data_IF_750538401403
#
_entry.id   IF_750538401403
#
_cell.length_a   1.000
_cell.length_b   1.000
_cell.length_c   1.000
_cell.angle_alpha   90.00
_cell.angle_beta   90.00
_cell.angle_gamma   90.00
#
_symmetry.space_group_name_H-M   'P 1'
#
loop_
_entity.id
_entity.type
_entity.pdbx_description
1 polymer ?
#
# COMPACT_ATOMS: atom_id res chain seq x y z
N UNK A 1 0.95 -2.00 2.95
CA UNK A 1 1.18 -0.40 2.24
C UNK A 1 2.35 0.04 1.36
N UNK A 2 3.34 -0.91 2.10
CA UNK A 2 4.57 -0.06 0.53
C UNK A 2 4.54 -0.88 -0.77
N UNK A 3 3.78 -1.44 -0.66
CA UNK A 3 3.55 -2.28 -2.60
C UNK A 3 2.54 -1.44 -2.84
N UNK A 4 1.52 -0.68 -2.10
CA UNK A 4 0.89 0.13 -2.35
C UNK A 4 1.36 1.67 -2.90
N UNK A 5 2.53 2.34 -2.03
CA UNK A 5 3.21 2.98 -2.14
C UNK A 5 4.16 3.07 -3.92
N UNK A 6 4.97 1.64 -3.53
CA UNK A 6 5.76 1.37 -4.66
C UNK A 6 4.58 1.48 -6.20
N UNK A 7 3.47 1.22 -6.37
CA UNK A 7 2.54 0.84 -7.20
C UNK A 7 2.39 2.38 -7.57
N UNK A 8 1.95 3.07 -6.62
CA UNK A 8 1.53 4.56 -7.36
C UNK A 8 2.69 5.40 -7.48
N UNK A 9 4.17 4.96 -7.18
CA UNK A 9 5.08 5.96 -7.78
C UNK A 9 5.74 5.30 -9.05
N UNK A 10 5.46 3.71 -9.49
CA UNK A 10 5.70 3.03 -10.71
C UNK A 10 4.42 3.60 -12.12
N UNK A 11 3.38 4.28 -11.00
CA UNK A 11 2.58 4.68 -12.35
C UNK A 11 2.88 6.02 -12.65
N UNK A 12 3.36 6.79 -11.73
CA UNK A 12 3.92 8.21 -12.07
C UNK A 12 2.40 9.41 -11.42
N UNK A 13 2.02 8.27 -10.49
CA UNK A 13 0.65 9.36 -9.96
C UNK A 13 -0.17 8.60 -9.24
N UNK A 14 -1.07 9.01 -8.32
CA UNK A 14 -1.99 8.54 -7.49
C UNK A 14 -3.43 8.78 -8.23
N UNK A 15 -4.26 7.28 -8.08
CA UNK A 15 -5.45 7.06 -8.84
C UNK A 15 -6.30 7.95 -7.56
N UNK A 16 -7.84 8.55 -8.12
CA UNK A 16 -8.02 9.38 -7.11
C UNK A 16 -9.17 8.21 -6.26
N UNK A 17 -9.46 7.09 -6.88
CA UNK A 17 -9.58 5.99 -5.71
C UNK A 17 -8.91 4.96 -5.22
N UNK A 18 -8.60 4.68 -4.17
CA UNK A 18 -8.18 3.17 -3.88
C UNK A 18 -9.17 2.45 -3.29
N UNK A 19 -8.94 1.27 -4.13
CA UNK A 19 -10.45 -0.08 -3.49
C UNK A 19 -9.58 -0.93 -3.08
N UNK A 20 -9.33 -0.87 -1.89
CA UNK A 20 -8.39 -2.23 -1.39
C UNK A 20 -9.32 -3.19 -1.29
N UNK A 21 -9.03 -4.84 -0.44
CA UNK A 21 -9.35 -5.59 -0.53
C UNK A 21 -10.32 -5.84 0.88
N UNK A 22 -10.81 -6.68 1.21
CA UNK A 22 -11.70 -6.74 2.81
C UNK A 22 -10.18 -7.19 3.51
N UNK A 23 -9.21 -7.49 3.53
CA UNK A 23 -8.48 -7.90 4.31
C UNK A 23 -8.01 -6.97 5.71
N UNK A 24 -7.50 -7.69 6.38
CA UNK A 24 -7.49 -7.19 8.07
C UNK A 24 -6.82 -6.35 8.02
N UNK A 25 -5.65 -6.20 7.43
CA UNK A 25 -5.01 -5.24 7.02
C UNK A 25 -4.87 -3.99 6.49
N UNK A 26 -6.00 -3.43 6.02
CA UNK A 26 -6.79 -2.50 4.96
C UNK A 26 -8.27 -2.12 5.98
N UNK A 27 -8.51 -3.21 6.91
CA UNK A 27 -10.01 -2.87 7.20
C UNK A 27 -10.08 -3.06 8.67
N UNK A 28 -10.63 -2.10 9.99
CA UNK A 28 -10.43 -2.41 11.05
C UNK A 28 -11.63 -2.94 11.79
N UNK A 29 -12.81 -2.62 10.93
CA UNK A 29 -14.28 -3.37 11.11
C UNK A 29 -14.61 -3.77 9.58
N UNK A 30 -15.63 -4.94 9.82
CA UNK A 30 -16.25 -5.20 8.90
C UNK A 30 -17.78 -5.01 9.38
N UNK A 31 -18.02 -3.77 9.07
CA UNK A 31 -19.47 -3.11 9.10
C UNK A 31 -19.80 -3.32 7.59
N UNK A 32 -21.13 -3.73 7.63
CA UNK A 32 -21.96 -3.97 6.31
C UNK A 32 -22.21 -2.52 5.32
N UNK A 33 -22.29 -1.58 6.32
CA UNK A 33 -22.52 -0.38 5.46
C UNK A 33 -21.57 0.41 5.55
N UNK A 34 -20.53 0.42 6.62
CA UNK A 34 -19.24 1.53 6.95
C UNK A 34 -17.68 0.64 7.13
N UNK A 35 -17.39 -0.07 6.54
CA UNK A 35 -16.14 -0.69 7.19
C UNK A 35 -14.99 0.46 7.63
N UNK A 36 -14.54 0.49 8.65
CA UNK A 36 -13.39 1.51 9.10
C UNK A 36 -12.25 1.06 8.53
N UNK A 37 -11.96 1.57 7.87
CA UNK A 37 -10.09 1.71 7.63
C UNK A 37 -9.05 1.93 8.49
N UNK A 38 -8.17 0.89 8.74
CA UNK A 38 -6.66 1.06 8.66
C UNK A 38 -6.56 2.37 8.98
N UNK A 39 -5.52 3.04 10.34
CA UNK A 39 -5.12 4.43 10.41
C UNK A 39 -4.06 4.75 9.15
N UNK A 40 -3.28 3.61 8.74
CA UNK A 40 -2.04 3.16 8.30
C UNK A 40 -2.64 3.63 6.27
N UNK A 41 -4.08 3.05 6.22
CA UNK A 41 -4.39 3.15 4.84
C UNK A 41 -5.19 4.19 4.35
N UNK A 42 -5.65 5.32 5.94
CA UNK A 42 -6.12 6.59 5.63
C UNK A 42 -4.90 7.74 5.23
N UNK A 43 -3.71 7.34 6.41
CA UNK A 43 -2.67 7.85 6.45
C UNK A 43 -1.85 8.20 4.57
N UNK A 44 -1.91 6.96 4.19
CA UNK A 44 -1.38 6.77 2.85
C UNK A 44 -2.73 7.48 2.36
N UNK A 45 -3.73 7.00 1.99
CA UNK A 45 -4.87 7.86 1.20
C UNK A 45 -4.77 9.68 1.28
N UNK A 46 -5.00 9.51 2.36
CA UNK A 46 -4.41 11.72 2.73
C UNK A 46 -3.17 11.68 2.45
N UNK A 47 -2.16 11.44 2.11
CA UNK A 47 -0.69 11.91 1.52
C UNK A 47 -0.81 12.18 0.32
N UNK A 48 -1.54 11.26 -0.57
CA UNK A 48 -1.24 10.98 -2.06
C UNK A 48 -2.99 11.32 -2.31
N UNK A 49 -3.87 12.27 -1.21
CA UNK A 49 -4.91 13.02 -1.89
C UNK A 49 -6.09 11.77 -2.77
N UNK A 50 -5.86 10.66 -2.10
CA UNK A 50 -6.68 9.91 -2.75
C UNK A 50 -7.88 9.69 -1.75
N UNK A 51 -9.03 8.94 -1.85
CA UNK A 51 -10.15 8.76 -1.78
C UNK A 51 -10.33 7.08 -1.21
N UNK A 52 -10.02 6.49 -0.22
CA UNK A 52 -9.87 5.11 -0.14
C UNK A 52 -11.30 4.23 0.35
N UNK A 53 -11.93 3.64 -0.70
CA UNK A 53 -13.35 3.21 -0.61
C UNK A 53 -13.16 1.39 -0.78
N UNK A 54 -13.42 0.77 0.69
CA UNK A 54 -13.26 -0.65 0.37
C UNK A 54 -14.26 -0.80 0.11
N UNK A 55 -13.93 -2.48 -1.10
CA UNK A 55 -14.86 -2.97 -1.85
C UNK A 55 -15.92 -3.43 -1.00
N UNK A 56 -17.70 -3.80 -1.51
CA UNK A 56 -18.45 -4.11 -0.90
C UNK A 56 -18.48 -5.43 -0.46
N UNK A 57 -18.91 -5.72 0.64
CA UNK A 57 -18.68 -7.37 1.26
C UNK A 57 -19.78 -8.30 0.47
N UNK A 58 -19.57 -9.52 -0.07
CA UNK A 58 -19.76 -10.24 -0.76
C UNK A 58 -20.29 -9.94 -1.93
N UNK A 59 -20.06 -9.09 -2.79
CA UNK A 59 -19.94 -8.36 -4.06
C UNK A 59 -18.53 -8.89 -5.19
N UNK A 60 -18.67 -10.32 -5.75
CA UNK A 60 -17.50 -10.77 -6.13
C UNK A 60 -17.23 -9.96 -7.56
N UNK A 61 -18.17 -9.87 -7.98
CA UNK A 61 -18.07 -8.61 -9.56
C UNK A 61 -17.59 -7.66 -9.10
N UNK A 62 -17.32 -6.86 -8.29
CA UNK A 62 -16.71 -5.60 -7.94
C UNK A 62 -15.01 -5.81 -8.24
N UNK A 63 -14.60 -7.21 -7.70
CA UNK A 63 -13.54 -7.64 -7.96
C UNK A 63 -12.92 -8.38 -9.49
N UNK A 64 -13.63 -8.85 -10.38
CA UNK A 64 -13.24 -9.57 -11.59
C UNK A 64 -12.07 -9.21 -12.19
N UNK A 65 -12.31 -7.92 -12.57
CA UNK A 65 -10.87 -7.56 -13.13
C UNK A 65 -9.24 -7.57 -12.48
N UNK A 66 -9.81 -8.12 -10.95
CA UNK A 66 -8.23 -7.77 -10.30
C UNK A 66 -8.14 -9.01 -10.22
N UNK A 67 -8.73 -10.39 -10.03
CA UNK A 67 -8.97 -11.48 -10.51
C UNK A 67 -8.22 -12.26 -11.63
N UNK A 68 -9.01 -11.32 -12.71
CA UNK A 68 -8.65 -11.44 -14.01
C UNK A 68 -6.97 -11.10 -14.03
N UNK A 69 -6.45 -9.52 -13.79
CA UNK A 69 -5.65 -9.24 -13.86
C UNK A 69 -4.85 -10.19 -13.11
N UNK A 70 -4.43 -10.95 -12.02
CA UNK A 70 -3.45 -11.89 -10.92
C UNK A 70 -3.85 -12.44 -11.82
N UNK A 71 -4.55 -13.38 -12.41
CA UNK A 71 -4.62 -14.67 -13.20
C UNK A 71 -3.82 -14.63 -14.32
N UNK A 72 -3.67 -13.44 -14.98
CA UNK A 72 -3.01 -13.31 -16.71
C UNK A 72 -1.65 -13.00 -16.26
N UNK A 73 -1.49 -12.26 -14.74
CA UNK A 73 -0.14 -11.65 -13.99
C UNK A 73 0.99 -13.60 -14.07
N UNK A 74 0.20 -14.55 -13.67
CA UNK A 74 0.78 -15.99 -13.34
C UNK A 74 0.78 -16.64 -14.48
N UNK A 75 -0.12 -16.56 -15.45
CA UNK A 75 0.30 -17.43 -17.11
C UNK A 75 1.52 -16.23 -17.67
N UNK A 76 1.61 -15.22 -17.39
CA UNK A 76 2.26 -14.38 -18.49
C UNK A 76 3.66 -13.75 -18.14
N UNK A 77 3.78 -13.84 -16.62
CA UNK A 77 5.08 -13.32 -16.04
C UNK A 77 5.47 -14.92 -14.90
N UNK A 78 4.80 -14.94 -14.10
CA UNK A 78 5.54 -16.38 -13.57
C UNK A 78 5.24 -17.78 -14.30
N UNK A 79 4.71 -17.74 -14.78
CA UNK A 79 4.55 -19.13 -15.09
C UNK A 79 6.33 -19.41 -16.52
N UNK A 80 6.29 -18.42 -16.69
CA UNK A 80 7.79 -18.68 -17.49
C UNK A 80 8.99 -18.73 -16.99
N UNK A 81 8.90 -17.71 -15.57
CA UNK A 81 10.20 -18.04 -14.65
C UNK A 81 10.00 -19.24 -13.80
N UNK A 82 8.98 -20.44 -13.65
CA UNK A 82 9.08 -21.59 -12.97
C UNK A 82 10.29 -22.25 -13.34
N UNK A 83 10.59 -22.58 -14.17
CA UNK A 83 11.80 -23.22 -14.28
C UNK A 83 13.05 -22.34 -14.46
N UNK A 84 12.90 -21.39 -13.95
CA UNK A 84 14.01 -20.67 -14.12
C UNK A 84 14.95 -20.62 -12.09
N UNK A 85 16.27 -21.05 -12.50
CA UNK A 85 17.34 -20.59 -10.61
C UNK A 85 17.33 -19.48 -11.07
N UNK A 86 17.52 -18.42 -9.46
CA UNK A 86 17.55 -17.34 -9.56
C UNK A 86 18.22 -17.42 -8.23
N UNK A 87 19.39 -16.56 -8.06
CA UNK A 87 20.43 -16.74 -7.22
C UNK A 87 20.50 -15.33 -5.94
N UNK A 88 19.31 -14.50 -6.30
CA UNK A 88 19.35 -13.22 -5.43
C UNK A 88 17.76 -12.71 -6.06
N UNK A 89 16.74 -11.72 -4.90
CA UNK A 89 15.49 -10.92 -5.38
C UNK A 89 16.00 -10.49 -6.46
N UNK A 90 17.16 -9.41 -6.79
CA UNK A 90 17.16 -8.52 -7.39
C UNK A 90 17.21 -9.43 -9.22
N UNK A 91 17.92 -10.19 -9.30
CA UNK A 91 17.79 -11.08 -10.54
C UNK A 91 16.16 -11.40 -10.97
N UNK A 92 15.56 -12.00 -9.68
CA UNK A 92 14.03 -12.39 -10.07
C UNK A 92 13.49 -11.00 -10.75
N UNK A 93 13.37 -10.12 -9.35
CA UNK A 93 12.93 -8.45 -9.81
C UNK A 93 13.47 -8.40 -11.41
N UNK A 94 14.33 -8.11 -11.45
CA UNK A 94 14.77 -7.79 -13.28
C UNK A 94 14.33 -8.86 -14.14
N UNK A 95 14.62 -10.14 -14.09
CA UNK A 95 13.16 -10.67 -15.21
C UNK A 95 11.95 -10.61 -14.89
N UNK A 96 11.00 -10.79 -13.70
CA UNK A 96 9.75 -9.91 -13.94
C UNK A 96 9.73 -8.48 -14.35
N UNK A 97 10.33 -8.21 -14.30
CA UNK A 97 10.40 -6.17 -15.15
C UNK A 97 10.23 -6.22 -16.24
N UNK A 98 11.66 -7.26 -17.03
CA UNK A 98 11.73 -7.64 -18.22
C UNK A 98 10.04 -7.98 -19.47
N UNK A 99 9.52 -9.36 -18.30
CA UNK A 99 8.46 -10.24 -18.89
C UNK A 99 7.25 -9.08 -19.10
N UNK A 100 7.31 -8.53 -17.69
CA UNK A 100 6.33 -7.09 -17.54
C UNK A 100 6.05 -6.05 -18.62
N UNK A 101 7.04 -5.91 -18.65
CA UNK A 101 7.22 -4.68 -19.96
C UNK A 101 7.20 -5.58 -21.78
N UNK A 102 7.73 -6.71 -21.78
CA UNK A 102 7.08 -7.16 -22.90
C UNK A 102 5.53 -7.55 -23.05
N UNK A 103 4.85 -7.48 -21.74
CA UNK A 103 3.82 -8.29 -21.68
C UNK A 103 3.03 -6.74 -21.79
N UNK A 104 3.26 -5.41 -21.46
CA UNK A 104 2.68 -4.44 -21.94
C UNK A 104 2.67 -3.98 -22.39
N UNK A 105 3.74 -3.93 -23.59
CA UNK A 105 4.20 -3.63 -25.11
C UNK A 105 3.25 -4.19 -26.16
N UNK A 106 3.05 -5.36 -25.92
CA UNK A 106 2.08 -5.93 -26.29
C UNK A 106 0.63 -5.51 -26.71
N UNK A 107 -0.16 -5.32 -27.88
CA UNK A 107 -1.12 -5.17 -28.36
C UNK A 107 -2.06 -6.09 -27.95
N UNK A 108 -2.92 -5.77 -27.14
CA UNK A 108 -3.98 -6.28 -26.77
C UNK A 108 -4.76 -7.08 -28.36
N UNK A 109 -5.90 -7.94 -27.58
CA UNK A 109 -6.58 -8.94 -29.00
C UNK A 109 -7.86 -8.16 -29.11
N UNK A 110 -8.13 -7.50 -30.32
CA UNK A 110 -8.72 -7.06 -30.77
C UNK A 110 -8.41 -5.51 -30.51
N UNK A 111 -7.30 -5.19 -30.10
CA UNK A 111 -7.10 -3.54 -30.31
C UNK A 111 -6.25 -3.16 -31.23
N UNK A 112 -5.85 -1.96 -31.36
CA UNK A 112 -4.82 -1.49 -32.60
C UNK A 112 -3.31 -1.21 -31.28
N UNK A 113 -3.91 -1.16 -30.24
CA UNK A 113 -2.90 -0.37 -28.61
C UNK A 113 -2.07 -1.50 -27.85
N UNK A 114 -1.51 -1.05 -27.45
CA UNK A 114 -0.95 -1.96 -26.20
C UNK A 114 -1.69 -1.00 -24.78
N UNK A 115 -1.09 -2.02 -24.19
CA UNK A 115 -1.48 -1.52 -22.36
C UNK A 115 -0.50 -0.09 -22.14
N UNK A 116 0.56 -0.50 -22.41
CA UNK A 116 1.34 0.92 -22.09
C UNK A 116 0.78 2.30 -23.03
N UNK A 117 0.67 2.29 -24.19
CA UNK A 117 -0.21 3.09 -24.52
C UNK A 117 -1.54 3.38 -24.72
N UNK A 118 -2.52 2.41 -24.02
CA UNK A 118 -3.82 2.79 -23.37
C UNK A 118 -3.53 3.77 -22.51
N UNK A 119 -2.71 3.03 -21.66
CA UNK A 119 -2.30 3.79 -20.13
C UNK A 119 -1.83 5.35 -19.79
N UNK A 120 -1.20 5.31 -21.51
CA UNK A 120 -0.15 6.90 -21.07
C UNK A 120 -1.56 7.83 -22.10
N UNK A 121 -1.96 7.91 -22.90
CA UNK A 121 -3.05 7.93 -23.76
C UNK A 121 -4.50 8.23 -22.57
N UNK A 122 -5.08 7.41 -21.86
CA UNK A 122 -6.21 7.62 -21.31
C UNK A 122 -6.27 7.83 -20.21
N UNK A 123 -5.27 7.31 -19.27
CA UNK A 123 -5.49 7.14 -17.77
C UNK A 123 -4.33 8.10 -16.69
N UNK A 124 -3.10 7.74 -17.30
CA UNK A 124 -1.90 8.85 -16.73
C UNK A 124 -2.34 10.17 -16.94
N UNK A 125 -2.88 10.80 -17.34
CA UNK A 125 -3.63 12.27 -17.51
C UNK A 125 -4.45 12.58 -16.41
N UNK A 126 -5.42 11.39 -15.38
CA UNK A 126 -6.40 11.29 -14.53
C UNK A 126 -5.94 10.71 -13.66
N UNK A 127 -4.61 10.40 -13.63
CA UNK A 127 -3.80 10.94 -11.86
C UNK A 127 -3.71 11.92 -11.49
N UNK A 128 -3.68 11.72 -9.87
CA UNK A 128 -3.41 12.84 -9.09
C UNK A 128 -1.51 12.78 -9.21
N UNK A 129 -1.03 13.81 -9.00
CA UNK A 129 0.01 14.43 -9.35
C UNK A 129 0.76 13.83 -7.92
N UNK A 130 1.52 13.45 -7.85
CA UNK A 130 2.73 12.68 -6.88
C UNK A 130 3.12 13.79 -6.11
N UNK A 131 2.47 13.97 -4.66
CA UNK A 131 3.43 14.91 -3.45
C UNK A 131 5.61 14.84 -3.33
N UNK A 132 5.73 15.77 -3.18
CA UNK A 132 7.15 16.37 -3.46
C UNK A 132 8.02 15.08 -2.38
N UNK A 133 7.17 14.95 -1.13
CA UNK A 133 8.01 14.15 -0.11
C UNK A 133 7.77 12.52 -0.28
N UNK A 134 8.16 11.72 -0.13
CA UNK A 134 8.00 10.31 0.13
C UNK A 134 7.12 10.26 1.13
N UNK A 135 6.17 9.10 0.65
CA UNK A 135 5.05 8.64 2.04
C UNK A 135 6.20 7.86 2.96
N UNK A 136 5.87 8.01 4.11
CA UNK A 136 6.49 7.23 5.34
C UNK A 136 5.85 6.80 6.19
N UNK A 137 5.65 5.22 6.22
CA UNK A 137 5.01 4.73 7.39
C UNK A 137 4.63 4.69 8.42
N UNK A 138 3.60 5.40 8.71
CA UNK A 138 3.52 5.91 10.39
C UNK A 138 2.99 4.36 10.64
N UNK A 139 3.33 4.48 12.35
CA UNK A 139 2.60 3.37 13.07
C UNK A 139 1.93 3.94 14.34
N UNK A 140 0.96 3.52 14.42
CA UNK A 140 0.46 4.24 16.12
C UNK A 140 0.42 3.03 17.06
N UNK A 141 0.51 3.84 17.96
CA UNK A 141 0.26 3.09 19.36
C UNK A 141 0.00 3.82 20.68
N UNK A 142 -1.35 3.01 21.45
CA UNK A 142 -1.64 3.93 22.84
C UNK A 142 -1.00 3.10 23.89
N UNK A 143 -0.23 3.87 24.67
CA UNK A 143 0.87 3.64 25.62
C UNK A 143 0.67 4.32 27.31
N UNK A 144 0.65 3.60 28.36
CA UNK A 144 0.56 3.73 28.98
C UNK A 144 2.22 4.74 29.82
N UNK A 145 2.47 6.15 30.29
CA UNK A 145 3.43 6.63 30.58
C UNK A 145 3.64 5.65 32.32
N UNK A 146 4.50 4.72 31.87
CA UNK A 146 4.87 4.66 33.35
C UNK A 146 5.75 4.92 34.78
N UNK A 147 5.89 4.95 36.06
CA UNK A 147 5.97 5.68 37.22
C UNK A 147 7.79 6.56 37.20
N UNK A 148 8.36 6.06 35.90
CA UNK A 148 9.79 6.16 36.12
C UNK A 148 9.60 7.22 34.90
N UNK A 149 8.87 8.06 34.65
CA UNK A 149 8.56 9.24 33.02
C UNK A 149 8.77 8.65 31.97
N UNK A 150 8.97 7.17 32.02
CA UNK A 150 8.55 6.79 30.28
C UNK A 150 8.17 5.65 29.89
N UNK A 151 8.01 5.97 28.65
CA UNK A 151 7.05 4.68 27.62
C UNK A 151 7.75 4.36 27.32
N UNK A 152 7.54 2.84 26.94
CA UNK A 152 8.26 1.60 26.20
C UNK A 152 7.97 1.40 25.14
N UNK A 153 8.31 1.45 23.98
CA UNK A 153 8.16 1.24 22.12
C UNK A 153 8.87 -0.20 21.68
N UNK A 154 7.89 -0.70 21.19
CA UNK A 154 8.05 -1.74 19.98
C UNK A 154 8.94 -3.20 20.81
N UNK A 155 8.94 -4.35 20.12
CA UNK A 155 9.82 -5.52 20.72
C UNK A 155 11.11 -5.28 21.22
N UNK A 156 11.99 -3.93 20.95
CA UNK A 156 13.11 -3.86 21.03
C UNK A 156 13.42 -2.87 22.59
N UNK A 157 12.31 -2.76 23.03
CA UNK A 157 12.30 -1.88 24.72
C UNK A 157 12.78 -0.85 24.59
N UNK A 158 12.49 0.05 23.82
CA UNK A 158 13.35 1.16 23.47
C UNK A 158 12.37 2.41 24.46
N UNK A 159 12.90 2.97 25.32
CA UNK A 159 12.60 4.02 26.20
C UNK A 159 12.12 5.06 25.45
N UNK A 160 11.35 6.15 25.79
CA UNK A 160 11.11 7.03 25.46
C UNK A 160 10.45 8.44 26.75
N UNK A 161 11.53 9.20 26.85
CA UNK A 161 11.01 10.30 28.17
C UNK A 161 9.65 11.18 28.23
N UNK A 162 9.08 10.88 28.84
CA UNK A 162 7.43 11.65 29.02
C UNK A 162 7.69 12.79 30.15
N UNK A 163 6.91 14.03 29.94
CA UNK A 163 6.81 14.60 31.12
C UNK A 163 6.02 14.25 32.12
N UNK A 164 6.67 14.29 33.50
CA UNK A 164 6.12 13.80 34.79
C UNK A 164 4.60 13.94 35.16
N UNK A 165 3.96 14.93 34.43
CA UNK A 165 2.64 15.59 34.62
C UNK A 165 1.18 14.63 34.03
N UNK A 166 2.31 13.09 33.05
CA UNK A 166 1.49 12.53 32.07
C UNK A 166 1.74 10.56 32.69
N UNK A 167 2.49 10.86 33.99
CA UNK A 167 2.48 9.58 34.48
C UNK A 167 1.05 8.74 34.66
N UNK A 168 0.88 7.27 34.26
CA UNK A 168 -0.43 6.76 34.39
C UNK A 168 -1.26 7.21 33.38
N UNK A 169 -1.12 8.62 32.81
CA UNK A 169 -1.91 8.38 31.51
C UNK A 169 -1.65 7.75 30.45
N UNK A 170 -2.20 7.24 29.76
CA UNK A 170 -2.43 7.09 28.44
C UNK A 170 -2.14 8.18 27.26
N UNK A 171 -1.15 8.01 26.25
CA UNK A 171 -0.41 9.06 25.34
C UNK A 171 -0.29 7.94 24.60
N UNK A 172 -0.90 9.35 23.00
CA UNK A 172 -0.71 8.39 21.39
C UNK A 172 1.04 8.79 21.40
N UNK A 173 1.46 7.19 20.83
CA UNK A 173 2.99 7.26 20.10
C UNK A 173 2.64 7.06 18.53
N UNK A 174 3.27 8.01 18.07
CA UNK A 174 3.31 7.93 16.51
C UNK A 174 4.52 8.03 16.30
N UNK A 175 5.35 6.65 15.17
CA UNK A 175 6.58 6.61 15.45
C UNK A 175 6.80 5.82 13.33
N UNK A 176 7.60 6.15 13.07
CA UNK A 176 8.32 5.94 11.71
C UNK A 176 9.53 4.99 11.80
N UNK A 177 10.24 4.59 10.83
CA UNK A 177 11.45 4.25 11.04
C UNK A 177 12.51 4.77 11.56
N UNK A 178 12.22 6.42 11.19
CA UNK A 178 13.46 7.77 11.22
C UNK A 178 12.81 8.21 12.97
N UNK A 179 11.76 8.00 13.21
CA UNK A 179 11.03 9.83 14.12
C UNK A 179 9.79 8.99 15.11
N UNK A 180 10.01 9.46 16.05
CA UNK A 180 8.88 9.26 17.40
C UNK A 180 8.25 10.57 17.61
N UNK A 181 7.12 10.41 18.02
CA UNK A 181 6.36 11.61 18.59
C UNK A 181 5.29 11.15 19.38
N UNK A 182 5.38 12.01 20.58
CA UNK A 182 4.37 11.71 21.71
C UNK A 182 3.51 12.73 21.62
N UNK A 183 1.82 12.26 22.06
CA UNK A 183 0.60 13.17 21.85
C UNK A 183 0.20 12.82 23.48
#
# INVERSE_FOLDING_TARGET
>A
LGAVDAAIRFFGGAPRILVPDNLRSAVKSFDRWSPGLTDGLNDLATHYGCCAQPARVRRPKDKALVEDAVHKSYKRIYAPLRNRLFHSLQELNAAVEELLEKYNSRRMQGCDYSRVERFLAVEKPELLPLPGERYQMKRHALLTVAPNCFVQLGRERHHYSVPSRLIGNKVEVIFTDTQVRIY
#
